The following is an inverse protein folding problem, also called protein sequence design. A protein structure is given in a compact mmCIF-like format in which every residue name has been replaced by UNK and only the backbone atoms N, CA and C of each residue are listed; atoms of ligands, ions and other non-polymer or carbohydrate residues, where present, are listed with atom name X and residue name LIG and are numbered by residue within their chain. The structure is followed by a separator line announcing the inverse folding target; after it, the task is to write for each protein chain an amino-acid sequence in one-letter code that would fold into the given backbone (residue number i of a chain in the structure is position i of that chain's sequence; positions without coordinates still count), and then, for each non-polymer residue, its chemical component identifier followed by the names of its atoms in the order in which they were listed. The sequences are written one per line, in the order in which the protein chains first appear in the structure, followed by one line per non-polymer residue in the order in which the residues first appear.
data_IF_184094251720
#
_entry.id   IF_184094251720
#
_cell.length_a   1.000
_cell.length_b   1.000
_cell.length_c   1.000
_cell.angle_alpha   90.00
_cell.angle_beta   90.00
_cell.angle_gamma   90.00
#
_symmetry.space_group_name_H-M   'P 1'
#
loop_
_entity.id
_entity.type
_entity.pdbx_description
1 polymer ?
#
# COMPACT_ATOMS: atom_id res chain seq x y z
N UNK A 1 78.70 -50.86 -32.15
CA UNK A 1 77.57 -51.90 -31.51
C UNK A 1 76.70 -50.96 -30.59
N UNK A 2 75.64 -51.18 -31.12
CA UNK A 2 75.08 -49.53 -30.44
C UNK A 2 74.47 -49.93 -28.79
N UNK A 3 74.62 -49.29 -27.89
CA UNK A 3 73.65 -49.63 -26.97
C UNK A 3 72.55 -47.87 -26.59
N UNK A 4 71.51 -48.51 -27.04
CA UNK A 4 70.31 -47.30 -26.75
C UNK A 4 70.07 -47.36 -25.17
N UNK A 5 69.74 -46.31 -24.85
CA UNK A 5 69.21 -46.34 -23.21
C UNK A 5 67.60 -46.13 -23.17
N UNK A 6 66.98 -46.38 -22.95
CA UNK A 6 65.76 -46.15 -22.75
C UNK A 6 65.61 -45.60 -21.56
N UNK A 7 65.34 -44.01 -21.45
CA UNK A 7 64.61 -43.56 -20.31
C UNK A 7 63.17 -43.35 -20.31
N UNK A 8 62.64 -44.02 -19.30
CA UNK A 8 61.13 -44.33 -18.96
C UNK A 8 61.08 -42.74 -18.06
N UNK A 9 60.11 -41.95 -18.95
CA UNK A 9 59.76 -40.94 -17.79
C UNK A 9 57.97 -40.91 -16.72
N UNK A 10 58.64 -41.24 -16.11
CA UNK A 10 57.42 -41.28 -14.99
C UNK A 10 56.32 -40.01 -14.73
N UNK A 11 55.61 -39.27 -15.48
CA UNK A 11 54.87 -38.43 -15.22
C UNK A 11 53.97 -38.83 -14.37
N UNK A 12 54.03 -38.19 -12.76
CA UNK A 12 53.14 -38.37 -12.08
C UNK A 12 52.20 -37.09 -11.99
N UNK A 13 51.07 -37.78 -12.14
CA UNK A 13 50.01 -36.70 -12.00
C UNK A 13 49.53 -36.02 -10.81
N UNK A 14 50.22 -35.36 -10.18
CA UNK A 14 49.42 -34.83 -8.77
C UNK A 14 48.31 -34.38 -9.36
N UNK A 15 46.59 -35.04 -8.97
CA UNK A 15 45.28 -34.81 -8.13
C UNK A 15 44.98 -33.62 -7.23
N UNK A 16 45.29 -32.24 -8.12
CA UNK A 16 45.17 -31.15 -7.46
C UNK A 16 43.45 -31.49 -6.86
N UNK A 17 42.69 -32.00 -6.16
CA UNK A 17 41.83 -32.23 -5.78
C UNK A 17 41.46 -30.34 -4.76
N UNK A 18 40.89 -29.74 -5.71
CA UNK A 18 40.04 -28.61 -5.59
C UNK A 18 39.00 -28.53 -4.83
N UNK A 19 39.20 -28.43 -3.36
CA UNK A 19 37.83 -28.06 -2.50
C UNK A 19 37.56 -26.58 -2.19
N UNK A 20 36.01 -27.39 -3.39
CA UNK A 20 35.57 -26.08 -3.53
C UNK A 20 35.05 -25.65 -2.44
N UNK A 21 35.27 -24.54 -1.71
CA UNK A 21 35.34 -23.63 -0.20
C UNK A 21 33.65 -23.31 -0.92
N UNK A 22 32.64 -23.72 -0.35
CA UNK A 22 31.24 -22.94 -0.39
C UNK A 22 31.49 -21.58 0.09
N UNK A 23 31.63 -20.58 -0.86
CA UNK A 23 31.15 -19.23 -0.64
C UNK A 23 29.74 -19.65 0.63
N UNK A 24 29.78 -19.17 1.40
CA UNK A 24 28.77 -18.28 2.33
C UNK A 24 27.27 -17.65 1.69
N UNK A 25 27.01 -18.48 1.27
CA UNK A 25 25.42 -17.31 0.60
C UNK A 25 25.34 -16.36 1.80
N UNK A 26 25.39 -14.93 1.54
CA UNK A 26 24.41 -14.60 2.50
C UNK A 26 23.07 -14.65 2.72
N UNK A 27 23.40 -14.63 3.76
CA UNK A 27 21.79 -15.16 4.44
C UNK A 27 20.50 -13.62 4.07
N UNK A 28 19.73 -14.97 3.23
CA UNK A 28 18.75 -13.42 2.75
C UNK A 28 18.29 -12.78 4.08
N UNK A 29 18.49 -11.48 4.04
CA UNK A 29 17.78 -10.72 5.49
C UNK A 29 16.52 -11.28 5.28
N UNK A 30 15.71 -11.92 6.56
CA UNK A 30 14.27 -11.79 7.11
C UNK A 30 14.33 -10.62 6.86
N UNK A 31 12.60 -10.01 6.34
CA UNK A 31 11.86 -9.53 6.23
C UNK A 31 11.20 -9.19 7.35
N UNK A 32 11.13 -8.33 7.88
CA UNK A 32 10.29 -7.96 9.04
C UNK A 32 9.27 -6.69 9.14
N UNK A 33 8.31 -6.83 9.84
CA UNK A 33 7.55 -5.99 9.83
C UNK A 33 7.17 -5.39 11.06
N UNK A 34 6.96 -4.14 11.69
CA UNK A 34 6.32 -3.48 12.96
C UNK A 34 5.19 -2.69 12.69
N UNK A 35 4.24 -3.34 13.05
CA UNK A 35 2.77 -2.82 12.31
C UNK A 35 1.96 -2.53 14.18
N UNK A 36 0.96 -1.53 13.48
CA UNK A 36 0.08 -1.00 14.82
C UNK A 36 -1.48 -0.90 13.83
N UNK A 37 -2.48 -1.63 14.43
CA UNK A 37 -3.60 -0.97 14.10
C UNK A 37 -4.28 0.06 14.81
N UNK A 38 -4.64 0.84 14.01
CA UNK A 38 -5.21 2.20 14.49
C UNK A 38 -6.53 2.18 14.96
N UNK A 39 -7.52 0.78 14.92
CA UNK A 39 -8.78 0.77 15.56
C UNK A 39 -8.95 -0.04 16.57
N UNK A 40 -8.23 -1.20 16.92
CA UNK A 40 -7.99 -1.86 17.55
C UNK A 40 -6.51 -2.15 19.11
N UNK A 41 -5.34 -0.78 18.53
CA UNK A 41 -4.19 -1.06 18.94
C UNK A 41 -3.52 -2.15 19.40
N UNK A 42 -3.92 -3.06 18.31
CA UNK A 42 -2.78 -4.52 18.28
C UNK A 42 -1.44 -4.30 17.64
N UNK A 43 -0.84 -4.99 17.83
CA UNK A 43 0.44 -4.67 17.24
C UNK A 43 0.95 -5.71 16.65
N UNK A 44 1.49 -5.96 15.63
CA UNK A 44 2.71 -7.17 15.18
C UNK A 44 3.92 -6.52 15.20
N UNK A 45 5.09 -7.60 15.29
CA UNK A 45 6.36 -7.61 14.81
C UNK A 45 7.19 -8.50 14.56
N UNK A 46 6.82 -9.12 13.84
CA UNK A 46 7.48 -10.50 12.49
C UNK A 46 8.26 -10.40 11.81
N UNK A 47 9.19 -11.23 11.39
CA UNK A 47 9.82 -11.55 10.43
C UNK A 47 8.31 -12.69 9.64
N UNK A 48 8.19 -11.97 8.25
CA UNK A 48 7.10 -12.28 7.55
C UNK A 48 7.53 -13.19 6.30
N UNK A 49 8.60 -13.35 5.89
CA UNK A 49 9.50 -13.94 5.18
C UNK A 49 10.79 -14.07 5.30
N UNK A 50 11.56 -15.16 4.38
CA UNK A 50 12.45 -15.91 4.92
C UNK A 50 13.19 -16.42 3.43
N UNK A 51 14.31 -16.86 3.25
CA UNK A 51 15.14 -17.58 1.98
C UNK A 51 14.13 -18.06 1.18
N UNK A 52 12.99 -19.30 1.84
CA UNK A 52 12.23 -20.03 0.98
C UNK A 52 11.46 -19.20 1.40
N UNK A 53 10.97 -18.24 1.09
CA UNK A 53 9.47 -17.28 1.07
C UNK A 53 8.95 -16.47 2.18
N UNK A 54 7.51 -16.69 1.59
CA UNK A 54 6.41 -16.30 2.76
C UNK A 54 6.48 -17.10 4.32
N UNK A 55 6.70 -16.98 5.10
CA UNK A 55 6.02 -18.13 6.61
C UNK A 55 4.83 -18.12 6.81
N UNK A 56 4.17 -19.10 6.41
CA UNK A 56 2.90 -19.58 6.53
C UNK A 56 2.35 -18.61 7.85
N UNK A 57 2.74 -19.48 8.77
CA UNK A 57 2.34 -19.63 10.23
C UNK A 57 2.28 -18.07 9.92
N UNK A 58 2.97 -17.05 10.01
CA UNK A 58 3.27 -15.71 10.12
C UNK A 58 2.64 -15.05 9.24
N UNK A 59 1.86 -15.33 7.95
CA UNK A 59 1.25 -14.93 6.86
C UNK A 59 -0.20 -14.94 7.86
N UNK A 60 -0.73 -16.10 7.98
CA UNK A 60 -2.38 -16.32 8.93
C UNK A 60 -2.20 -15.30 10.00
N UNK A 61 -1.17 -15.20 10.92
CA UNK A 61 -1.09 -14.27 11.93
C UNK A 61 -1.31 -12.98 11.52
N UNK A 62 -0.72 -12.56 10.03
CA UNK A 62 -1.33 -11.40 9.73
C UNK A 62 -2.72 -11.02 8.92
N UNK A 63 -3.31 -12.07 8.56
CA UNK A 63 -4.52 -12.15 8.20
C UNK A 63 -5.78 -12.10 9.07
N UNK A 64 -4.78 -12.41 10.33
CA UNK A 64 -6.09 -12.14 11.91
C UNK A 64 -5.82 -10.81 11.87
N UNK A 65 -4.39 -9.79 12.01
CA UNK A 65 -3.92 -8.75 12.37
C UNK A 65 -4.99 -7.48 11.24
N UNK A 66 -4.88 -8.35 9.92
CA UNK A 66 -5.39 -7.43 8.80
C UNK A 66 -7.00 -7.47 8.53
N UNK A 67 -7.77 -8.25 9.39
CA UNK A 67 -8.62 -8.31 9.45
C UNK A 67 -10.06 -7.79 9.54
N UNK A 68 -11.06 -7.22 9.02
CA UNK A 68 -11.76 -6.17 8.97
C UNK A 68 -12.57 -5.80 10.48
N UNK A 69 -12.19 -4.76 11.00
CA UNK A 69 -12.07 -4.44 12.59
C UNK A 69 -13.43 -4.24 12.75
N UNK A 70 -14.82 -4.03 11.38
CA UNK A 70 -16.10 -3.85 12.20
C UNK A 70 -17.07 -4.79 12.05
N UNK A 71 -16.02 -5.78 11.36
CA UNK A 71 -17.03 -7.22 11.39
C UNK A 71 -16.47 -8.29 12.31
N UNK A 72 -14.88 -8.25 12.30
CA UNK A 72 -13.93 -9.17 12.79
C UNK A 72 -13.36 -10.35 11.79
N UNK A 73 -14.50 -10.29 10.48
CA UNK A 73 -13.40 -11.09 9.57
C UNK A 73 -12.87 -10.78 8.80
N UNK A 74 -11.92 -12.32 8.88
CA UNK A 74 -10.73 -12.38 8.05
C UNK A 74 -10.75 -12.84 6.62
N UNK A 75 -9.61 -12.25 5.71
CA UNK A 75 -9.49 -13.19 4.40
C UNK A 75 -8.04 -13.58 4.50
N UNK A 76 -8.07 -14.32 3.20
CA UNK A 76 -6.25 -14.51 2.72
C UNK A 76 -5.96 -12.79 2.52
N UNK A 77 -4.73 -12.65 2.69
CA UNK A 77 -4.19 -11.37 2.08
C UNK A 77 -3.31 -11.56 0.91
N UNK A 78 -3.20 -11.18 0.18
CA UNK A 78 -2.61 -11.05 -1.10
C UNK A 78 -0.97 -10.47 -0.60
N UNK A 79 -0.07 -11.51 -0.48
CA UNK A 79 1.18 -11.75 0.10
C UNK A 79 2.08 -10.60 -0.93
N UNK A 80 1.77 -10.19 -1.91
CA UNK A 80 2.23 -9.08 -2.93
C UNK A 80 1.96 -7.52 -2.10
N UNK A 81 1.32 -7.44 -1.36
CA UNK A 81 0.17 -6.20 -0.79
C UNK A 81 1.24 -5.97 0.68
N UNK A 82 1.89 -7.37 1.25
CA UNK A 82 2.66 -6.95 2.36
C UNK A 82 4.09 -6.76 1.80
N UNK A 83 4.80 -7.44 0.87
CA UNK A 83 5.77 -6.96 -0.09
C UNK A 83 6.07 -5.94 -0.59
N UNK A 84 4.62 -5.45 -1.08
CA UNK A 84 4.58 -3.69 -1.76
C UNK A 84 4.98 -2.96 -0.10
N UNK A 85 4.03 -3.38 0.53
CA UNK A 85 4.57 -2.17 2.38
C UNK A 85 5.66 -2.38 3.01
N UNK A 86 6.05 -3.46 2.83
CA UNK A 86 7.55 -4.27 3.21
C UNK A 86 8.85 -2.89 2.29
N UNK A 87 8.25 -2.91 1.20
CA UNK A 87 9.69 -2.06 -0.26
C UNK A 87 9.50 -0.83 0.71
N UNK A 88 8.32 -0.15 0.44
CA UNK A 88 7.77 1.16 0.57
C UNK A 88 8.36 1.48 1.57
N UNK A 89 8.40 1.07 3.15
CA UNK A 89 8.82 1.37 4.51
C UNK A 89 10.54 1.20 4.27
N UNK A 90 11.00 -0.06 3.54
CA UNK A 90 12.50 -0.11 3.39
C UNK A 90 13.03 1.28 2.80
N UNK A 91 12.01 1.48 1.66
CA UNK A 91 12.72 2.46 0.60
C UNK A 91 12.59 3.63 1.35
N UNK A 92 12.60 4.31 2.40
CA UNK A 92 12.40 4.99 3.24
C UNK A 92 13.37 5.24 4.50
N UNK A 93 13.89 4.10 4.58
CA UNK A 93 14.70 3.50 5.98
C UNK A 93 13.72 3.66 7.11
N UNK A 94 12.43 3.21 6.88
CA UNK A 94 11.70 2.76 8.20
C UNK A 94 10.91 1.48 7.87
N UNK A 95 10.55 0.77 9.36
CA UNK A 95 10.14 -0.59 9.03
C UNK A 95 8.92 -0.41 9.83
N UNK A 96 8.46 0.74 10.33
CA UNK A 96 7.19 0.80 11.34
C UNK A 96 6.06 1.39 10.57
N UNK A 97 4.68 1.44 10.73
CA UNK A 97 3.85 1.88 10.15
C UNK A 97 2.40 1.31 11.16
N UNK A 98 1.59 2.29 11.05
CA UNK A 98 0.44 2.19 11.39
C UNK A 98 -0.75 1.48 10.14
N UNK A 99 -1.57 0.77 10.30
CA UNK A 99 -2.53 0.45 9.76
C UNK A 99 -3.99 1.01 10.19
N UNK A 100 -4.43 2.08 9.06
CA UNK A 100 -5.47 2.40 9.00
C UNK A 100 -7.02 1.50 8.55
N UNK A 101 -6.55 0.58 7.01
CA UNK A 101 -7.35 -0.20 7.17
C UNK A 101 -6.85 -1.23 6.08
N UNK A 102 -7.28 -2.58 5.65
CA UNK A 102 -6.92 -3.63 5.28
C UNK A 102 -8.18 -4.03 5.01
N UNK A 103 -8.66 -5.69 5.20
CA UNK A 103 -9.19 -6.55 4.48
C UNK A 103 -10.93 -5.51 4.86
N UNK A 104 -11.62 -5.87 4.12
CA UNK A 104 -13.36 -5.39 4.58
C UNK A 104 -14.20 -6.18 3.74
N UNK A 105 -15.04 -6.08 4.21
CA UNK A 105 -16.31 -7.35 3.93
C UNK A 105 -17.03 -6.18 2.99
N UNK A 106 -17.67 -7.11 1.94
CA UNK A 106 -18.70 -6.41 0.86
C UNK A 106 -19.35 -5.39 1.82
N UNK A 107 -20.00 -5.84 2.93
CA UNK A 107 -21.06 -5.11 4.13
C UNK A 107 -20.23 -3.64 4.31
N UNK A 108 -18.86 -3.87 5.02
CA UNK A 108 -18.29 -3.08 5.77
C UNK A 108 -18.02 -1.81 4.61
N UNK A 109 -17.46 -2.20 3.36
CA UNK A 109 -17.10 -1.82 2.24
C UNK A 109 -18.38 -0.92 1.49
N UNK A 110 -19.83 -1.67 1.87
CA UNK A 110 -20.75 -0.71 0.89
C UNK A 110 -21.30 0.47 2.17
N UNK A 111 -21.28 -0.06 3.56
CA UNK A 111 -21.16 0.73 4.58
C UNK A 111 -20.56 2.07 4.69
N UNK A 112 -19.14 1.99 4.31
CA UNK A 112 -18.11 2.99 3.95
C UNK A 112 -18.55 3.97 2.86
N UNK A 113 -18.29 3.34 1.93
CA UNK A 113 -18.93 3.79 -0.07
C UNK A 113 -20.45 5.21 0.57
N UNK A 114 -21.61 3.93 1.20
CA UNK A 114 -22.33 5.40 1.67
C UNK A 114 -22.25 6.23 2.80
N UNK A 115 -20.87 6.51 3.62
CA UNK A 115 -20.73 7.60 4.52
C UNK A 115 -19.31 7.77 4.45
N UNK A 116 -18.81 7.59 3.66
CA UNK A 116 -17.31 8.09 3.45
C UNK A 116 -17.15 8.77 2.14
N UNK A 117 -16.96 9.72 1.80
CA UNK A 117 -16.10 9.92 0.66
C UNK A 117 -15.44 10.01 -0.18
N UNK A 118 -14.82 8.85 -1.18
CA UNK A 118 -13.60 8.20 -1.92
C UNK A 118 -13.71 7.14 -1.53
N UNK A 119 -14.59 5.81 -1.07
CA UNK A 119 -14.72 4.96 -1.12
C UNK A 119 -14.86 4.26 -2.33
N UNK A 120 -14.30 3.35 -3.07
CA UNK A 120 -14.74 3.07 -4.30
C UNK A 120 -15.78 1.42 -4.14
N UNK A 121 -16.80 1.18 -4.73
CA UNK A 121 -17.71 0.51 -4.79
C UNK A 121 -17.24 -1.01 -4.97
N UNK A 122 -16.08 -1.19 -5.80
CA UNK A 122 -15.03 -2.57 -6.47
C UNK A 122 -13.65 -1.65 -5.89
N UNK A 123 -13.82 -2.05 -4.41
CA UNK A 123 -12.44 -1.35 -3.57
C UNK A 123 -11.58 -3.13 -3.56
N UNK A 124 -10.09 -2.74 -3.56
CA UNK A 124 -9.58 -3.89 -3.72
C UNK A 124 -9.26 -4.51 -2.28
N UNK A 125 -10.11 -3.79 -1.16
CA UNK A 125 -9.41 -4.12 0.26
C UNK A 125 -10.36 -5.01 0.19
N UNK A 126 -11.90 -5.59 -0.36
CA UNK A 126 -12.69 -6.46 -0.31
C UNK A 126 -12.25 -8.00 -0.74
N UNK A 127 -10.69 -7.94 -1.52
CA UNK A 127 -10.11 -9.43 -1.99
C UNK A 127 -8.69 -9.61 -1.07
N UNK A 128 -8.62 -8.51 -0.03
CA UNK A 128 -7.30 -8.63 0.96
C UNK A 128 -6.11 -7.84 -0.21
N UNK A 129 -6.13 -7.12 -0.88
CA UNK A 129 -5.09 -6.62 -1.94
C UNK A 129 -4.76 -5.37 -1.84
N UNK A 130 -5.38 -4.96 -0.85
CA UNK A 130 -5.42 -3.52 -0.08
C UNK A 130 -4.85 -2.94 1.10
N UNK A 131 -4.03 -1.78 1.41
CA UNK A 131 -3.48 -1.34 2.83
C UNK A 131 -3.81 0.09 2.57
N UNK A 132 -4.50 0.59 3.79
CA UNK A 132 -4.14 2.11 4.02
C UNK A 132 -3.57 1.88 5.29
N UNK A 133 -2.50 2.83 4.96
CA UNK A 133 -0.85 2.72 6.06
C UNK A 133 -0.65 4.71 6.26
N UNK A 134 -0.24 4.60 7.20
CA UNK A 134 0.74 5.77 7.86
C UNK A 134 2.08 5.29 8.25
N UNK A 135 3.16 5.29 7.47
CA UNK A 135 4.46 5.19 7.81
C UNK A 135 4.89 6.10 9.07
N UNK A 136 5.83 5.74 10.07
CA UNK A 136 6.13 6.39 11.19
C UNK A 136 6.61 8.06 10.99
N UNK A 137 7.33 7.96 10.11
CA UNK A 137 8.24 9.27 9.31
C UNK A 137 8.00 9.33 7.65
N UNK A 138 8.29 10.33 6.82
CA UNK A 138 8.99 10.56 5.43
C UNK A 138 7.15 9.94 4.55
N UNK A 139 6.03 10.23 5.30
CA UNK A 139 4.73 9.82 4.73
C UNK A 139 4.89 10.59 3.41
N UNK A 140 4.84 11.88 2.80
CA UNK A 140 5.32 11.90 1.30
C UNK A 140 6.19 11.49 0.41
N UNK A 141 7.63 11.18 1.35
CA UNK A 141 8.30 10.26 0.55
C UNK A 141 8.06 8.75 0.26
N UNK A 142 7.33 8.41 1.45
CA UNK A 142 6.78 6.77 0.91
C UNK A 142 5.68 7.06 -0.03
N UNK A 143 5.34 8.06 0.15
CA UNK A 143 4.15 7.93 -1.56
C UNK A 143 4.57 8.10 -2.62
N UNK A 144 5.95 9.05 -2.30
CA UNK A 144 6.97 9.31 -4.09
C UNK A 144 7.02 8.02 -4.32
N UNK A 145 8.03 7.27 -3.50
CA UNK A 145 8.79 5.75 -3.50
C UNK A 145 7.84 4.97 -3.92
N UNK A 146 6.79 4.58 -3.18
CA UNK A 146 5.33 3.68 -3.65
C UNK A 146 4.66 3.88 -5.47
N UNK A 147 4.63 5.06 -5.93
CA UNK A 147 4.23 5.33 -7.01
C UNK A 147 5.58 5.08 -7.93
N UNK A 148 6.60 5.23 -7.64
CA UNK A 148 7.80 4.90 -8.66
C UNK A 148 7.94 3.35 -8.51
N UNK A 149 7.34 2.87 -7.96
CA UNK A 149 7.56 1.29 -7.77
C UNK A 149 6.71 1.01 -9.01
N UNK A 150 5.43 1.41 -8.96
CA UNK A 150 4.66 0.70 -10.38
C UNK A 150 4.25 -0.36 -10.09
N UNK A 151 3.98 -1.25 -8.90
CA UNK A 151 3.57 -2.18 -8.33
C UNK A 151 1.96 -2.51 -8.22
N UNK A 152 1.06 -1.64 -8.25
CA UNK A 152 -0.21 -1.45 -8.14
C UNK A 152 -0.75 0.00 -7.81
N UNK A 153 -2.17 0.09 -7.66
CA UNK A 153 -2.74 1.49 -7.02
C UNK A 153 -1.82 1.87 -5.97
N UNK A 154 -1.86 3.24 -6.15
CA UNK A 154 -1.45 4.54 -5.38
C UNK A 154 -2.26 5.78 -4.91
N UNK A 155 -3.16 5.45 -3.23
CA UNK A 155 -3.48 6.38 -3.47
C UNK A 155 -2.96 8.05 -2.49
N UNK A 156 -3.20 9.18 -2.27
CA UNK A 156 -2.48 9.75 -1.99
C UNK A 156 -3.71 10.67 -0.90
N UNK A 157 -3.37 10.70 0.19
CA UNK A 157 -4.49 11.38 1.35
C UNK A 157 -3.92 12.12 2.35
N UNK A 158 -3.05 13.58 1.65
CA UNK A 158 -2.39 14.19 2.42
C UNK A 158 -2.78 14.87 3.68
N UNK A 159 -4.20 15.33 3.37
CA UNK A 159 -5.28 15.77 4.76
C UNK A 159 -5.44 14.64 5.95
N UNK A 160 -6.14 13.68 5.70
CA UNK A 160 -5.98 12.36 6.21
C UNK A 160 -4.98 11.90 6.74
N UNK A 161 -3.37 12.31 6.21
CA UNK A 161 -2.11 11.55 6.29
C UNK A 161 -1.65 10.33 6.20
N UNK A 162 -2.37 9.76 5.30
CA UNK A 162 -2.20 8.31 4.66
C UNK A 162 -2.16 8.01 3.31
N UNK A 163 -1.77 6.84 3.29
CA UNK A 163 -1.20 6.38 1.72
C UNK A 163 -2.03 4.90 1.06
N UNK A 164 -2.78 4.87 0.32
CA UNK A 164 -3.21 3.82 -0.06
C UNK A 164 -2.46 3.10 -0.93
N UNK A 165 -2.21 1.57 -0.52
CA UNK A 165 -1.29 1.09 -1.59
C UNK A 165 -1.97 -0.64 -1.97
N UNK A 166 -2.30 -0.74 -3.31
CA UNK A 166 -3.04 -2.18 -3.31
C UNK A 166 -1.97 -2.82 -4.80
N UNK A 167 -2.16 -4.14 -5.07
CA UNK A 167 -2.02 -5.20 -6.19
C UNK A 167 -2.80 -4.93 -7.67
N UNK A 168 -3.59 -4.12 -7.56
CA UNK A 168 -4.29 -3.84 -8.59
C UNK A 168 -3.80 -3.36 -9.59
N UNK A 169 -4.49 -2.98 -10.97
CA UNK A 169 -3.50 -2.26 -11.77
C UNK A 169 -2.79 -1.22 -11.59
N UNK A 170 -1.79 -0.71 -12.11
CA UNK A 170 -1.26 0.10 -12.14
C UNK A 170 -1.91 1.63 -12.06
N UNK A 171 -2.22 2.02 -11.35
CA UNK A 171 -2.70 3.66 -11.01
C UNK A 171 -2.45 4.90 -10.09
N UNK A 172 -2.69 5.96 -10.26
CA UNK A 172 -2.08 7.03 -8.99
C UNK A 172 -3.37 7.90 -8.57
N UNK A 173 -3.46 8.29 -7.66
CA UNK A 173 -4.38 9.52 -7.64
C UNK A 173 -3.71 9.95 -6.16
N UNK A 174 -4.39 11.34 -6.18
CA UNK A 174 -4.68 12.57 -4.79
C UNK A 174 -6.01 12.23 -4.65
N UNK A 175 -6.77 12.19 -3.34
CA UNK A 175 -7.72 12.92 -2.24
C UNK A 175 -7.06 13.97 -1.14
N UNK A 176 -6.94 15.36 -1.80
CA UNK A 176 -7.14 16.24 -0.75
C UNK A 176 -8.27 16.77 -0.33
N UNK A 177 -8.42 17.47 0.84
CA UNK A 177 -9.89 18.38 0.87
C UNK A 177 -9.85 19.89 0.06
N UNK A 178 -8.64 19.78 -0.72
CA UNK A 178 -8.75 21.03 -1.32
C UNK A 178 -9.97 20.54 -2.83
N UNK A 179 -9.34 19.07 -3.17
CA UNK A 179 -10.41 18.05 -4.18
C UNK A 179 -11.94 18.41 -4.05
N UNK A 180 -12.27 18.83 -2.54
CA UNK A 180 -13.75 18.93 -1.92
C UNK A 180 -13.81 20.47 -2.30
N UNK A 181 -13.28 21.05 -1.62
CA UNK A 181 -13.66 22.88 -2.31
C UNK A 181 -13.36 23.25 -3.41
N UNK A 182 -12.08 22.70 -3.99
CA UNK A 182 -12.09 23.00 -5.62
C UNK A 182 -12.95 22.15 -6.40
N UNK A 183 -14.12 21.63 -5.80
CA UNK A 183 -15.07 21.04 -6.34
C UNK A 183 -15.91 21.76 -6.27
N UNK A 184 -16.06 22.97 -5.14
CA UNK A 184 -16.93 23.71 -4.84
C UNK A 184 -16.43 24.97 -4.90
N UNK A 185 -15.93 25.47 -5.71
CA UNK A 185 -15.88 26.79 -5.94
C UNK A 185 -17.67 27.22 -6.21
N UNK A 186 -18.25 28.06 -6.06
CA UNK A 186 -19.53 28.29 -6.20
C UNK A 186 -19.56 29.87 -6.38
N UNK A 187 -19.89 30.07 -7.53
CA UNK A 187 -19.50 31.28 -8.59
C UNK A 187 -21.44 31.85 -8.44
N UNK A 188 -22.07 31.59 -7.31
CA UNK A 188 -23.27 32.03 -7.17
C UNK A 188 -24.39 31.48 -7.80
N UNK A 189 -24.58 30.50 -9.06
CA UNK A 189 -25.08 29.73 -9.82
C UNK A 189 -24.79 28.46 -10.20
N UNK A 190 -23.56 28.34 -10.45
CA UNK A 190 -22.69 26.58 -11.11
C UNK A 190 -21.84 26.29 -10.49
N UNK A 191 -21.70 24.97 -10.15
CA UNK A 191 -20.41 24.47 -9.93
C UNK A 191 -19.83 24.53 -10.53
N UNK A 192 -18.52 25.23 -10.77
CA UNK A 192 -17.34 25.10 -11.50
C UNK A 192 -16.47 24.23 -11.05
N UNK A 193 -15.78 23.38 -11.91
CA UNK A 193 -14.85 22.35 -11.59
C UNK A 193 -14.01 23.25 -11.87
N UNK A 194 -13.34 23.86 -11.05
CA UNK A 194 -12.11 24.52 -11.61
C UNK A 194 -10.74 23.57 -12.26
N UNK A 195 -9.90 24.00 -13.48
CA UNK A 195 -9.38 22.84 -13.88
C UNK A 195 -8.07 22.34 -13.59
N UNK A 196 -7.56 22.92 -12.18
CA UNK A 196 -6.64 22.69 -11.33
C UNK A 196 -6.53 21.53 -10.68
N UNK A 197 -7.70 20.88 -10.43
CA UNK A 197 -7.68 19.04 -9.83
C UNK A 197 -8.42 18.24 -10.42
N UNK A 198 -7.51 17.48 -11.31
CA UNK A 198 -8.41 16.51 -12.07
C UNK A 198 -8.05 15.49 -10.78
N UNK A 199 -9.40 14.89 -9.99
CA UNK A 199 -9.76 14.05 -9.57
C UNK A 199 -9.25 12.70 -10.45
N UNK A 200 -8.55 12.84 -11.13
CA UNK A 200 -8.18 10.88 -11.79
C UNK A 200 -8.36 9.75 -10.60
N UNK A 201 -9.93 9.78 -10.87
CA UNK A 201 -10.72 8.44 -10.26
C UNK A 201 -9.86 7.13 -11.38
N UNK A 202 -8.80 6.14 -10.73
CA UNK A 202 -8.17 5.87 -11.54
C UNK A 202 -8.73 4.97 -12.98
N UNK A 203 -8.81 4.95 -14.25
CA UNK A 203 -9.98 4.61 -15.24
C UNK A 203 -10.34 5.52 -16.18
N UNK A 204 -11.09 5.50 -17.46
CA UNK A 204 -11.83 6.40 -17.83
C UNK A 204 -12.72 6.74 -16.67
N UNK A 205 -12.95 8.15 -17.16
CA UNK A 205 -14.30 8.83 -16.16
C UNK A 205 -15.01 8.30 -16.08
N UNK A 206 -15.32 7.77 -15.00
CA UNK A 206 -16.23 6.87 -14.59
C UNK A 206 -17.75 8.24 -13.62
N UNK A 207 -18.63 8.25 -13.78
CA UNK A 207 -19.65 9.22 -13.53
C UNK A 207 -19.84 8.86 -12.15
N UNK A 208 -19.79 9.95 -10.94
CA UNK A 208 -20.28 9.82 -9.60
C UNK A 208 -21.38 8.64 -9.61
N UNK A 209 -21.76 7.75 -8.92
CA UNK A 209 -22.74 6.71 -8.21
C UNK A 209 -23.71 6.98 -7.54
N UNK A 210 -24.77 6.59 -7.16
CA UNK A 210 -26.06 7.60 -7.03
C UNK A 210 -25.47 8.01 -5.75
N UNK A 211 -25.01 6.43 -4.57
CA UNK A 211 -24.31 7.06 -3.21
C UNK A 211 -23.36 8.32 -3.34
N UNK A 212 -22.43 8.06 -3.97
CA UNK A 212 -21.72 9.14 -4.05
C UNK A 212 -21.88 10.38 -4.14
N UNK A 213 -22.96 10.72 -4.99
CA UNK A 213 -24.23 11.85 -5.51
C UNK A 213 -24.55 12.41 -4.17
N UNK A 214 -25.35 11.62 -3.70
CA UNK A 214 -25.51 11.90 -2.18
C UNK A 214 -25.19 12.41 -1.25
N UNK A 215 -23.49 11.77 -0.91
CA UNK A 215 -22.88 12.32 0.02
C UNK A 215 -22.79 13.50 -0.54
N UNK A 216 -22.07 13.71 -1.53
CA UNK A 216 -22.04 15.26 -2.37
C UNK A 216 -23.05 16.12 -2.01
N UNK A 217 -23.89 15.56 -2.43
CA UNK A 217 -25.62 16.59 -2.10
C UNK A 217 -25.73 16.80 -0.35
N UNK A 218 -25.05 15.86 0.42
CA UNK A 218 -25.60 16.20 1.58
C UNK A 218 -24.36 16.79 2.27
N UNK A 219 -23.10 16.82 2.20
CA UNK A 219 -21.98 17.63 2.41
C UNK A 219 -22.04 19.13 1.92
N UNK A 220 -22.29 19.29 0.53
CA UNK A 220 -23.04 20.88 0.27
C UNK A 220 -23.87 21.60 0.77
N UNK A 221 -25.20 20.60 0.89
CA UNK A 221 -25.89 21.24 2.27
C UNK A 221 -25.86 21.61 3.26
N UNK A 222 -24.59 20.73 3.91
CA UNK A 222 -24.07 21.51 5.37
C UNK A 222 -23.22 22.13 5.06
N UNK A 223 -22.41 22.72 3.87
CA UNK A 223 -21.39 23.98 3.75
C UNK A 223 -22.19 25.06 3.48
N UNK A 224 -23.49 24.73 2.86
CA UNK A 224 -24.33 25.85 2.73
C UNK A 224 -24.77 26.55 3.54
N UNK A 225 -25.24 25.58 4.56
CA UNK A 225 -25.92 26.13 5.76
C UNK A 225 -24.98 26.62 7.06
N UNK A 226 -24.25 25.96 7.35
CA UNK A 226 -22.43 26.82 7.59
C UNK A 226 -22.14 27.75 7.07
N UNK A 227 -21.77 28.16 6.18
CA UNK A 227 -21.81 29.47 5.19
C UNK A 227 -23.57 30.37 5.44
N UNK A 228 -24.24 30.06 6.00
CA UNK A 228 -25.33 30.73 6.26
C UNK A 228 -25.57 31.31 7.58
N UNK A 229 -25.06 30.29 8.77
CA UNK A 229 -25.37 30.45 9.95
C UNK A 229 -23.77 30.65 10.27
N UNK A 230 -23.01 31.11 9.86
CA UNK A 230 -21.85 31.73 10.09
C UNK A 230 -20.46 30.78 11.01
N UNK A 231 -21.35 29.23 10.96
CA UNK A 231 -20.15 28.86 11.80
C UNK A 231 -18.70 28.44 10.39
N UNK A 232 -18.79 29.32 9.51
CA UNK A 232 -17.30 28.82 8.57
C UNK A 232 -16.84 30.17 8.87
N UNK A 233 -15.59 30.51 9.37
CA UNK A 233 -14.59 31.98 9.51
C UNK A 233 -13.82 31.26 7.97
N UNK A 234 -14.14 31.99 7.06
CA UNK A 234 -12.91 32.00 6.15
C UNK A 234 -12.29 32.72 6.13
N UNK A 235 -10.76 32.68 6.86
CA UNK A 235 -9.71 33.60 6.69
C UNK A 235 -9.74 34.09 5.13
N UNK A 236 -9.28 35.20 5.14
CA UNK A 236 -8.57 35.83 3.69
C UNK A 236 -7.61 35.47 3.20
#
# INVERSE_FOLDING_TARGET
MDRRLFLSFMAGCAAWSSVARAVPRPALALRRLRLVNAHTGETFDGAYRNDNGPIDRVIDELCVFLRDHHSGEKTQIDVGVIDFLADVLDSVGDRRATILSAYRTAETNAMLARTTFGVAEHSQHIVGRALDIRPDAKLSEAMTKARAMQRGGVGWYPHSGFIHIDTGPVRNWTLDEQGLDGLLVFDGRRLKLDGGSRVLLGGPWQPLTVPQRLILQRQLARAEFLARTGGLRIHP
#
